data_IF_838493190192
#
_entry.id   IF_838493190192
#
_cell.length_a   1.000
_cell.length_b   1.000
_cell.length_c   1.000
_cell.angle_alpha   90.00
_cell.angle_beta   90.00
_cell.angle_gamma   90.00
#
_symmetry.space_group_name_H-M   'P 1'
#
loop_
_entity.id
_entity.type
_entity.pdbx_description
1 polymer ?
#
# COMPACT_ATOMS: atom_id res chain seq x y z
N UNK A 1 -22.89 -2.69 4.22
CA UNK A 1 -22.73 -4.49 4.70
C UNK A 1 -23.59 -5.14 5.11
N UNK A 2 -24.47 -4.32 6.56
CA UNK A 2 -25.22 -4.53 7.16
C UNK A 2 -26.19 -4.76 6.29
N UNK A 3 -27.16 -4.01 5.70
CA UNK A 3 -27.89 -4.71 4.74
C UNK A 3 -27.85 -5.68 3.79
N UNK A 4 -26.29 -5.96 3.24
CA UNK A 4 -26.15 -6.74 2.25
C UNK A 4 -26.06 -8.56 2.65
N UNK A 5 -26.19 -8.48 4.12
CA UNK A 5 -26.42 -10.06 4.10
C UNK A 5 -25.30 -10.80 4.06
N UNK A 6 -23.92 -10.13 4.06
CA UNK A 6 -22.75 -10.48 3.55
C UNK A 6 -22.42 -11.84 4.96
N UNK A 7 -22.29 -12.76 4.76
CA UNK A 7 -21.82 -13.84 5.91
C UNK A 7 -20.18 -14.17 6.08
N UNK A 8 -19.43 -13.74 5.00
CA UNK A 8 -17.99 -13.72 4.80
C UNK A 8 -17.32 -12.52 6.04
N UNK A 9 -16.17 -12.68 6.47
CA UNK A 9 -15.42 -10.85 6.84
C UNK A 9 -15.00 -10.48 5.86
N UNK A 10 -15.47 -9.26 6.20
CA UNK A 10 -15.04 -7.99 5.34
C UNK A 10 -14.11 -7.13 6.45
N UNK A 11 -13.46 -6.76 5.47
CA UNK A 11 -11.71 -5.73 5.73
C UNK A 11 -11.73 -4.37 4.95
N UNK A 12 -12.01 -3.72 5.57
CA UNK A 12 -11.91 -2.13 5.00
C UNK A 12 -10.23 -2.10 4.22
N UNK A 13 -10.35 -1.68 3.24
CA UNK A 13 -9.16 -1.53 2.81
C UNK A 13 -8.67 -0.26 2.99
N UNK A 14 -6.89 -0.15 2.61
CA UNK A 14 -6.18 0.96 3.18
C UNK A 14 -6.60 2.50 2.14
N UNK A 15 -6.79 2.02 0.96
CA UNK A 15 -7.72 3.15 0.10
C UNK A 15 -8.96 4.21 0.65
N UNK A 16 -9.74 3.54 1.62
CA UNK A 16 -10.59 4.26 2.45
C UNK A 16 -9.87 5.51 3.52
N UNK A 17 -8.69 5.29 3.29
CA UNK A 17 -8.08 6.32 4.17
C UNK A 17 -7.94 6.71 5.36
N UNK A 18 -7.99 5.43 6.54
CA UNK A 18 -8.31 4.81 7.50
C UNK A 18 -6.82 5.72 8.59
N UNK A 19 -7.23 6.71 9.06
CA UNK A 19 -6.19 7.32 9.64
C UNK A 19 -6.04 7.77 11.13
N UNK A 20 -7.26 7.72 11.78
CA UNK A 20 -7.74 7.63 13.49
C UNK A 20 -8.30 6.79 13.81
N UNK A 21 -8.34 6.21 15.19
CA UNK A 21 -9.23 5.13 15.66
C UNK A 21 -10.67 5.43 15.87
N UNK A 22 -10.94 6.91 15.28
CA UNK A 22 -12.76 7.07 14.89
C UNK A 22 -12.90 6.54 13.67
N UNK A 23 -12.54 7.05 12.82
CA UNK A 23 -12.28 6.24 11.28
C UNK A 23 -12.56 4.95 11.74
N UNK A 24 -11.57 4.04 12.27
CA UNK A 24 -11.85 2.51 12.18
C UNK A 24 -13.16 2.25 13.38
N UNK A 25 -13.59 2.63 14.24
CA UNK A 25 -14.70 1.98 14.98
C UNK A 25 -15.72 2.60 13.86
N UNK A 26 -15.67 3.85 13.23
CA UNK A 26 -16.96 3.93 11.91
C UNK A 26 -17.21 2.59 11.33
N UNK A 27 -15.94 2.22 10.39
CA UNK A 27 -16.59 1.13 10.00
C UNK A 27 -16.14 -0.48 10.66
N UNK A 28 -15.52 -0.41 11.77
CA UNK A 28 -16.25 -1.79 12.85
C UNK A 28 -18.01 -1.51 12.93
N UNK A 29 -17.91 -0.51 13.43
CA UNK A 29 -19.88 -0.67 13.61
C UNK A 29 -20.21 -0.55 12.37
N UNK A 30 -20.29 -0.66 10.89
CA UNK A 30 -20.58 -0.97 9.86
C UNK A 30 -20.50 -2.25 9.70
N UNK A 31 -19.82 -2.99 10.18
CA UNK A 31 -19.64 -4.45 9.99
C UNK A 31 -17.96 -4.93 9.62
N UNK A 32 -17.66 -3.80 9.30
CA UNK A 32 -15.91 -4.37 8.78
C UNK A 32 -15.47 -5.43 10.36
N UNK A 33 -14.82 -6.10 10.49
CA UNK A 33 -14.30 -7.17 11.20
C UNK A 33 -12.65 -6.93 11.23
N UNK A 34 -11.88 -5.95 10.51
CA UNK A 34 -10.72 -5.26 10.50
C UNK A 34 -10.27 -4.36 9.40
N UNK A 35 -9.61 -3.37 9.84
CA UNK A 35 -9.20 -2.32 8.63
C UNK A 35 -7.75 -2.42 8.62
N UNK A 36 -7.59 -2.08 7.31
CA UNK A 36 -6.55 -1.53 6.90
C UNK A 36 -5.79 0.04 7.33
N UNK A 37 -5.22 0.47 8.02
CA UNK A 37 -4.78 1.86 7.91
C UNK A 37 -4.17 2.53 6.81
N UNK A 38 -4.47 3.91 6.38
CA UNK A 38 -3.74 4.87 5.44
C UNK A 38 -2.32 4.09 5.67
N UNK A 39 -1.42 4.03 4.56
CA UNK A 39 -0.37 4.59 4.52
C UNK A 39 0.42 5.11 4.55
N UNK A 40 0.05 6.88 4.91
CA UNK A 40 0.19 7.58 5.44
C UNK A 40 0.30 7.72 6.80
N UNK A 41 -0.02 6.85 7.27
CA UNK A 41 -0.07 6.81 9.11
C UNK A 41 1.13 6.53 9.49
N UNK A 42 1.71 7.05 10.17
CA UNK A 42 3.04 6.91 11.33
C UNK A 42 2.55 5.81 12.13
N UNK A 43 3.73 4.67 13.08
CA UNK A 43 3.51 3.63 13.41
C UNK A 43 3.46 4.65 15.10
N UNK A 44 3.52 5.45 15.36
CA UNK A 44 3.08 6.20 16.68
C UNK A 44 1.23 5.83 16.04
N UNK A 45 0.95 6.53 15.13
CA UNK A 45 -0.90 6.75 14.98
C UNK A 45 -1.38 5.84 15.30
N UNK A 46 -0.65 4.12 14.65
CA UNK A 46 -1.02 2.82 14.42
C UNK A 46 -1.39 2.40 15.92
N UNK A 47 -0.20 2.49 16.29
CA UNK A 47 0.00 2.29 17.94
C UNK A 47 -1.80 2.99 18.51
N UNK A 48 -2.02 4.14 18.73
CA UNK A 48 -3.02 5.25 18.82
C UNK A 48 -4.42 4.42 18.63
N UNK A 49 -4.12 4.50 17.00
CA UNK A 49 -5.48 3.17 16.96
C UNK A 49 -5.79 2.18 17.23
N UNK A 50 -4.20 1.20 17.52
CA UNK A 50 -4.81 -0.57 18.27
C UNK A 50 -5.18 -0.11 19.44
N UNK A 51 -4.81 0.73 20.06
CA UNK A 51 -5.36 1.28 21.87
C UNK A 51 -6.52 1.49 21.68
N UNK A 52 -6.95 2.64 20.67
CA UNK A 52 -8.40 3.14 21.16
C UNK A 52 -9.70 2.78 20.00
N UNK A 53 -9.17 1.73 18.78
CA UNK A 53 -9.99 1.40 17.96
C UNK A 53 -11.66 0.12 18.29
N UNK A 54 -10.21 -0.53 19.63
CA UNK A 54 -11.10 -1.69 19.76
C UNK A 54 -11.56 -2.66 18.35
N UNK A 55 -11.01 -2.73 17.50
CA UNK A 55 -10.72 -3.01 16.19
C UNK A 55 -9.16 -3.56 15.56
N UNK A 56 -9.27 -4.69 15.11
CA UNK A 56 -7.88 -5.40 14.24
C UNK A 56 -7.89 -4.49 13.47
N UNK A 57 -6.14 -3.64 13.81
CA UNK A 57 -5.40 -3.10 12.54
C UNK A 57 -4.73 -3.45 11.60
N UNK A 58 -4.55 -3.49 10.46
CA UNK A 58 -3.74 -4.23 9.43
C UNK A 58 -3.17 -2.55 8.92
N UNK A 59 -1.64 -2.80 8.81
CA UNK A 59 -0.70 -2.06 8.37
C UNK A 59 0.00 -2.68 6.90
N UNK A 60 0.05 -1.86 5.77
CA UNK A 60 0.89 -1.82 4.67
C UNK A 60 2.13 -1.80 4.98
N UNK A 61 3.33 -3.50 5.15
CA UNK A 61 4.67 -3.11 4.94
C UNK A 61 5.59 -3.38 4.23
N UNK A 62 4.89 -4.02 2.70
CA UNK A 62 5.65 -4.29 2.11
C UNK A 62 5.13 -3.81 0.15
N UNK A 63 6.01 -3.04 -0.57
CA UNK A 63 5.49 -2.98 -1.64
C UNK A 63 5.78 -1.79 -2.02
N UNK A 64 5.03 -1.07 -3.35
CA UNK A 64 4.91 0.20 -3.62
C UNK A 64 3.86 0.74 -3.76
N UNK A 65 4.34 1.96 -2.95
CA UNK A 65 3.16 2.84 -2.49
C UNK A 65 2.31 3.13 -3.68
N UNK A 66 0.99 3.86 -3.89
CA UNK A 66 0.00 4.41 -4.83
C UNK A 66 0.19 5.87 -4.23
N UNK A 67 0.83 6.86 -4.85
CA UNK A 67 1.28 8.19 -4.80
C UNK A 67 0.30 8.87 -5.29
N UNK A 68 -0.49 8.55 -6.16
CA UNK A 68 -1.64 9.24 -6.85
C UNK A 68 -2.28 8.52 -8.10
N UNK A 69 -3.92 8.85 -7.74
CA UNK A 69 -4.48 8.19 -8.84
C UNK A 69 -5.18 9.72 -9.73
N UNK A 70 -5.41 9.25 -10.98
CA UNK A 70 -5.82 10.03 -11.88
C UNK A 70 -6.65 9.54 -13.17
N UNK A 71 -7.73 10.36 -13.28
CA UNK A 71 -8.87 9.85 -14.05
C UNK A 71 -8.60 10.49 -15.78
N UNK A 72 -7.09 11.40 -15.84
CA UNK A 72 -6.85 12.02 -16.87
C UNK A 72 -5.53 10.66 -17.67
N UNK A 73 -6.05 10.02 -18.38
CA UNK A 73 -5.23 8.88 -19.38
C UNK A 73 -3.38 9.74 -19.31
N UNK A 74 -2.87 9.98 -18.69
CA UNK A 74 -1.49 10.59 -18.97
C UNK A 74 -0.49 9.76 -20.22
N UNK A 75 -0.78 8.18 -20.12
CA UNK A 75 -0.18 7.53 -21.38
C UNK A 75 -0.42 7.87 -22.08
N UNK A 76 -1.95 7.43 -22.72
CA UNK A 76 -2.75 8.65 -24.25
C UNK A 76 -2.19 9.93 -24.56
N UNK A 77 -2.07 10.58 -23.33
CA UNK A 77 -1.66 11.36 -23.57
C UNK A 77 0.17 12.16 -24.27
N UNK A 78 0.57 11.33 -23.85
CA UNK A 78 1.96 11.39 -24.47
C UNK A 78 2.09 10.18 -25.54
N UNK A 79 2.06 9.18 -24.93
CA UNK A 79 2.24 8.53 -26.26
C UNK A 79 1.38 7.78 -27.18
N UNK A 80 0.51 8.48 -27.05
CA UNK A 80 -1.19 8.26 -28.22
C UNK A 80 -1.34 9.32 -29.43
N UNK A 81 0.22 10.03 -29.16
CA UNK A 81 -0.01 10.90 -30.52
C UNK A 81 -1.46 11.93 -29.98
N UNK A 82 -1.87 12.46 -29.21
CA UNK A 82 -3.13 12.94 -28.99
C UNK A 82 -4.31 12.86 -30.00
N UNK A 83 -4.53 11.69 -30.34
CA UNK A 83 -5.67 11.01 -31.15
C UNK A 83 -6.90 11.44 -30.76
N UNK A 84 -8.02 12.48 -30.99
CA UNK A 84 -9.07 12.99 -30.66
C UNK A 84 -10.06 11.88 -30.44
N UNK A 85 -9.79 10.55 -31.28
CA UNK A 85 -11.08 9.91 -31.77
C UNK A 85 -10.74 8.42 -31.08
N UNK A 86 -10.92 8.21 -30.03
CA UNK A 86 -10.82 6.76 -29.11
C UNK A 86 -8.83 6.92 -28.36
N UNK A 87 -9.62 5.66 -27.79
CA UNK A 87 -8.09 5.84 -27.53
C UNK A 87 -7.66 4.53 -28.01
N UNK A 88 -5.93 4.61 -28.25
CA UNK A 88 -5.49 3.70 -29.13
C UNK A 88 -4.87 2.33 -28.42
N UNK A 89 -4.86 2.24 -26.99
CA UNK A 89 -4.70 1.28 -26.24
C UNK A 89 -3.12 0.85 -26.05
N UNK A 90 -2.42 2.50 -25.97
CA UNK A 90 -1.07 2.50 -25.36
C UNK A 90 -0.59 1.86 -24.52
N UNK A 91 -1.29 1.73 -23.34
CA UNK A 91 -0.95 1.43 -22.08
C UNK A 91 -1.04 -0.21 -21.98
N UNK A 92 -1.60 -0.84 -23.21
CA UNK A 92 -1.29 -2.06 -23.02
C UNK A 92 0.30 -2.74 -24.10
N UNK A 93 0.68 -2.18 -24.51
CA UNK A 93 2.00 -2.36 -25.07
C UNK A 93 2.88 -1.99 -24.97
N UNK A 94 3.34 -2.04 -23.50
CA UNK A 94 4.35 -1.56 -22.56
C UNK A 94 4.20 -0.97 -20.83
N UNK A 95 6.11 -0.94 -20.40
CA UNK A 95 5.76 -0.70 -19.09
C UNK A 95 5.80 1.37 -19.23
N UNK A 96 5.09 1.89 -18.93
CA UNK A 96 5.40 3.32 -18.48
C UNK A 96 5.26 3.40 -17.22
N UNK A 97 6.43 5.01 -16.97
CA UNK A 97 7.05 5.65 -16.15
C UNK A 97 6.80 7.17 -15.84
N UNK A 98 6.40 7.96 -15.39
CA UNK A 98 6.74 9.42 -15.10
C UNK A 98 8.65 9.31 -14.48
N UNK A 99 9.21 10.40 -14.64
CA UNK A 99 10.60 10.36 -14.64
C UNK A 99 10.37 11.93 -13.99
N UNK A 100 10.86 12.41 -13.03
CA UNK A 100 10.76 13.76 -12.19
C UNK A 100 11.91 14.07 -12.57
N UNK A 101 12.71 15.67 -11.96
CA UNK A 101 13.71 16.14 -12.06
C UNK A 101 15.08 15.77 -11.30
N UNK A 102 15.01 14.62 -10.86
CA UNK A 102 15.71 14.55 -9.73
C UNK A 102 16.06 12.89 -10.67
N UNK A 103 15.80 12.20 -11.91
CA UNK A 103 16.06 11.38 -12.19
C UNK A 103 14.98 9.61 -11.48
N UNK A 104 14.29 10.29 -10.96
CA UNK A 104 12.94 9.01 -10.03
C UNK A 104 12.35 8.66 -10.61
N UNK A 105 12.31 7.22 -10.95
CA UNK A 105 11.55 6.71 -11.97
C UNK A 105 10.07 5.83 -10.79
N UNK A 106 8.70 6.84 -11.76
CA UNK A 106 7.93 6.41 -10.99
C UNK A 106 6.55 5.59 -12.14
N UNK A 107 6.57 4.25 -11.94
CA UNK A 107 6.33 3.42 -12.85
C UNK A 107 4.47 4.13 -12.25
N UNK A 108 3.69 3.93 -13.94
CA UNK A 108 2.41 4.24 -14.11
C UNK A 108 1.49 3.12 -14.92
N UNK A 109 0.40 2.08 -13.57
CA UNK A 109 -0.39 1.45 -14.36
C UNK A 109 -1.38 2.04 -14.41
N UNK A 110 -2.42 0.77 -15.72
CA UNK A 110 -3.81 1.56 -15.77
C UNK A 110 -4.43 0.58 -15.41
N UNK A 111 -5.74 0.85 -14.65
CA UNK A 111 -6.21 -0.19 -14.45
C UNK A 111 -7.91 -0.13 -15.56
N UNK A 112 -8.44 -1.08 -15.01
CA UNK A 112 -9.74 -1.83 -16.04
C UNK A 112 -10.61 -0.34 -16.43
N UNK A 113 -11.19 0.95 -15.41
CA UNK A 113 -11.67 1.90 -16.15
C UNK A 113 -10.37 3.18 -16.67
N UNK A 114 -9.56 2.48 -17.10
CA UNK A 114 -9.01 3.55 -17.87
C UNK A 114 -8.26 4.73 -16.79
N UNK A 115 -8.02 4.54 -15.19
CA UNK A 115 -7.65 5.14 -14.05
C UNK A 115 -5.86 5.19 -14.30
N UNK A 116 -5.00 6.03 -14.14
CA UNK A 116 -3.88 5.84 -13.89
C UNK A 116 -3.44 6.07 -12.35
N UNK A 117 -2.92 4.71 -12.07
CA UNK A 117 -2.33 4.64 -10.73
C UNK A 117 -0.56 5.28 -11.20
N UNK A 118 -0.25 6.31 -10.14
CA UNK A 118 1.26 6.32 -10.46
C UNK A 118 2.18 5.83 -9.22
N UNK A 119 2.42 5.00 -9.24
CA UNK A 119 3.60 3.92 -7.78
C UNK A 119 4.94 4.84 -7.39
N UNK A 120 4.98 4.78 -6.43
CA UNK A 120 6.31 5.61 -5.71
C UNK A 120 7.53 4.79 -6.61
N UNK A 121 8.92 5.47 -6.45
CA UNK A 121 9.98 5.00 -7.00
C UNK A 121 10.67 3.95 -6.58
N UNK A 122 10.70 3.54 -5.09
CA UNK A 122 10.79 3.21 -4.62
C UNK A 122 9.92 1.53 -3.64
N UNK A 123 10.45 0.59 -2.67
CA UNK A 123 9.63 -0.45 -2.26
C UNK A 123 9.42 0.45 -0.65
N UNK A 124 8.53 0.38 -0.20
CA UNK A 124 8.60 0.20 0.56
C UNK A 124 8.59 -1.50 1.79
N UNK A 125 9.56 -0.99 2.41
CA UNK A 125 10.07 -2.17 3.65
C UNK A 125 10.25 -1.85 4.70
N UNK A 126 9.08 -2.61 5.37
CA UNK A 126 9.33 -2.71 7.21
C UNK A 126 9.80 -4.17 7.48
N UNK A 127 10.43 -4.65 6.77
CA UNK A 127 10.56 -6.09 7.52
C UNK A 127 12.05 -5.45 8.46
N UNK A 128 12.53 -4.75 8.39
CA UNK A 128 13.58 -4.28 9.62
C UNK A 128 12.84 -3.51 11.16
N UNK A 129 11.68 -3.40 10.55
CA UNK A 129 11.09 -2.69 11.70
C UNK A 129 10.04 -3.76 12.09
N UNK A 130 9.81 -5.04 11.64
CA UNK A 130 9.08 -6.08 12.11
C UNK A 130 8.20 -5.95 13.57
N UNK A 131 9.81 -6.43 14.76
CA UNK A 131 9.25 -5.99 16.07
C UNK A 131 8.56 -4.77 16.66
N UNK A 132 8.69 -3.77 15.52
CA UNK A 132 8.20 -2.22 16.66
C UNK A 132 6.83 -2.34 15.49
N UNK A 133 6.24 -3.02 14.84
CA UNK A 133 4.70 -3.52 14.76
C UNK A 133 4.35 -4.31 15.45
N UNK A 134 5.20 -5.64 15.86
CA UNK A 134 4.63 -6.30 16.74
C UNK A 134 4.17 -5.54 17.98
N UNK A 135 5.41 -4.77 18.98
CA UNK A 135 5.40 -3.96 19.75
C UNK A 135 4.17 -3.10 20.04
N UNK A 136 3.96 -2.24 18.76
CA UNK A 136 2.95 -1.67 18.15
C UNK A 136 0.95 -2.38 17.82
N UNK A 137 1.34 -3.46 18.52
CA UNK A 137 0.05 -4.39 18.18
C UNK A 137 -0.97 -4.35 17.49
N UNK A 138 0.13 -4.74 16.30
CA UNK A 138 -0.62 -4.63 14.65
C UNK A 138 -1.06 -6.09 14.26
N UNK A 139 -2.59 -6.03 14.58
CA UNK A 139 -3.23 -7.56 14.23
C UNK A 139 -2.58 -8.59 12.99
N UNK A 140 -2.26 -7.66 11.62
CA UNK A 140 -2.19 -7.99 10.47
C UNK A 140 -1.10 -7.27 9.61
N UNK A 141 -0.46 -7.89 8.88
CA UNK A 141 0.62 -6.93 7.59
C UNK A 141 0.13 -7.51 6.48
N UNK A 142 -0.20 -6.67 5.55
CA UNK A 142 -0.21 -6.38 4.09
C UNK A 142 1.21 -6.29 3.45
N UNK A 143 1.42 -7.23 2.29
CA UNK A 143 2.21 -7.33 1.44
C UNK A 143 1.22 -6.87 -0.30
N UNK A 144 1.54 -5.66 -0.31
CA UNK A 144 1.33 -5.07 -1.75
C UNK A 144 2.10 -5.72 -2.65
N UNK A 145 1.09 -6.58 -3.82
CA UNK A 145 1.83 -7.71 -4.57
C UNK A 145 1.41 -7.17 -5.85
N UNK A 146 0.68 -6.38 -6.85
CA UNK A 146 -0.13 -5.52 -7.80
C UNK A 146 0.81 -5.75 -8.45
N UNK A 147 0.99 -6.25 -9.66
CA UNK A 147 2.12 -5.87 -10.26
C UNK A 147 3.33 -6.22 -10.40
N UNK A 148 3.41 -7.19 -9.45
CA UNK A 148 4.90 -7.63 -9.12
C UNK A 148 5.08 -9.23 -9.67
N UNK A 149 5.91 -9.61 -9.63
CA UNK A 149 6.15 -11.04 -10.34
C UNK A 149 5.45 -12.02 -9.25
N UNK A 150 5.45 -13.57 -9.87
CA UNK A 150 5.10 -14.10 -8.27
C UNK A 150 6.05 -14.69 -8.00
N UNK A 151 7.39 -14.64 -8.74
CA UNK A 151 8.88 -14.94 -7.63
C UNK A 151 9.06 -13.99 -6.76
N UNK A 152 8.56 -12.54 -7.16
CA UNK A 152 8.88 -11.48 -5.79
C UNK A 152 7.63 -11.65 -4.76
N UNK A 153 6.81 -11.88 -4.86
CA UNK A 153 5.49 -12.33 -4.19
C UNK A 153 6.09 -13.24 -2.90
N UNK A 154 6.53 -14.72 -3.43
CA UNK A 154 6.64 -15.43 -2.88
C UNK A 154 7.95 -15.38 -1.86
N UNK A 155 9.26 -14.39 -2.69
CA UNK A 155 10.17 -13.85 -2.02
C UNK A 155 9.81 -13.34 -0.58
N UNK A 156 8.89 -12.38 -0.83
CA UNK A 156 8.16 -11.25 0.51
C UNK A 156 7.36 -11.96 1.03
N UNK A 157 6.72 -12.81 0.53
CA UNK A 157 5.82 -13.95 2.00
C UNK A 157 6.39 -14.86 2.51
N UNK A 158 7.59 -15.41 2.00
CA UNK A 158 8.62 -16.20 2.64
C UNK A 158 8.96 -15.80 3.57
N UNK A 159 9.82 -13.81 3.50
CA UNK A 159 10.92 -13.52 4.43
C UNK A 159 10.41 -12.74 5.43
N UNK A 160 8.58 -11.98 5.20
CA UNK A 160 8.00 -11.95 5.99
C UNK A 160 7.70 -13.03 7.27
N UNK A 161 7.20 -14.36 6.70
CA UNK A 161 6.92 -15.96 7.14
C UNK A 161 7.71 -16.02 8.36
N UNK A 162 9.19 -15.93 7.55
CA UNK A 162 10.68 -16.16 9.12
C UNK A 162 10.45 -15.16 9.94
N UNK A 163 9.69 -13.80 9.75
CA UNK A 163 10.17 -13.23 10.53
C UNK A 163 8.80 -13.28 11.70
N UNK A 164 7.53 -13.86 11.34
CA UNK A 164 7.04 -14.01 11.98
C UNK A 164 6.91 -15.29 13.19
N UNK A 165 7.27 -16.00 12.35
CA UNK A 165 7.88 -17.41 13.47
C UNK A 165 9.29 -17.30 13.65
N UNK A 166 9.81 -16.21 13.79
CA UNK A 166 11.02 -15.98 15.00
C UNK A 166 12.36 -17.01 14.16
N UNK A 167 12.41 -17.40 13.02
CA UNK A 167 13.03 -18.14 12.58
C UNK A 167 13.98 -17.38 11.98
N UNK A 168 13.66 -15.78 11.50
CA UNK A 168 14.20 -14.80 11.38
C UNK A 168 14.88 -13.58 11.86
N UNK A 169 15.54 -13.15 12.19
CA UNK A 169 15.70 -11.28 13.08
C UNK A 169 16.53 -10.71 11.70
N UNK A 170 15.69 -9.56 11.54
CA UNK A 170 16.33 -8.42 10.94
C UNK A 170 17.27 -7.72 11.40
N UNK A 171 18.46 -7.57 11.49
CA UNK A 171 18.86 -6.56 12.11
C UNK A 171 18.94 -5.08 11.64
N UNK A 172 18.85 -4.04 11.78
CA UNK A 172 18.41 -2.45 11.24
C UNK A 172 20.16 -2.54 10.94
N UNK A 173 20.14 -2.82 8.95
CA UNK A 173 21.39 -2.38 8.55
C UNK A 173 21.78 -1.17 7.91
N UNK A 174 22.38 -0.81 7.24
CA UNK A 174 23.07 0.85 6.68
C UNK A 174 21.21 0.87 5.77
N UNK A 175 21.37 1.77 5.78
CA UNK A 175 19.49 2.60 5.02
C UNK A 175 20.36 2.20 3.52
N UNK A 176 19.14 1.14 3.52
CA UNK A 176 19.38 0.65 1.32
C UNK A 176 18.40 1.66 1.05
N UNK A 177 19.02 2.42 -0.11
CA UNK A 177 18.46 3.81 -0.82
C UNK A 177 17.70 2.82 -1.60
N UNK A 178 17.50 2.01 -2.55
CA UNK A 178 16.40 1.45 -2.96
C UNK A 178 14.98 0.88 -2.49
N UNK A 179 15.20 1.00 -0.92
CA UNK A 179 13.67 1.01 -0.25
C UNK A 179 13.26 2.60 0.71
N UNK A 180 12.40 1.81 0.59
CA UNK A 180 11.76 3.57 1.81
C UNK A 180 10.71 2.64 3.04
N UNK A 181 10.67 4.02 4.34
CA UNK A 181 10.09 3.25 5.42
C UNK A 181 8.63 3.85 5.25
N UNK A 182 8.44 4.98 4.01
CA UNK A 182 6.86 5.42 3.79
C UNK A 182 6.79 6.45 5.01
N UNK A 183 5.63 6.74 5.25
CA UNK A 183 5.50 7.49 5.86
C UNK A 183 5.57 6.87 8.13
N UNK A 184 6.21 5.86 8.19
CA UNK A 184 5.94 5.04 9.34
C UNK A 184 6.99 5.68 10.38
N UNK A 185 8.07 6.31 9.83
CA UNK A 185 8.70 7.36 11.39
C UNK A 185 8.65 8.93 10.77
N UNK A 186 8.05 9.46 9.61
CA UNK A 186 8.36 11.20 9.46
C UNK A 186 6.81 10.56 8.75
N UNK A 187 6.12 11.56 10.10
CA UNK A 187 4.55 12.32 9.44
C UNK A 187 4.27 12.78 8.22
N UNK A 188 3.38 13.52 7.22
CA UNK A 188 3.14 14.02 6.38
C UNK A 188 3.10 15.38 6.38
N UNK A 189 3.29 15.83 8.12
CA UNK A 189 3.71 17.55 8.44
C UNK A 189 5.21 17.39 9.49
#
# INVERSE_FOLDING_TARGET
IADLNITVPVRADWSLNIFNSQAARAYASLGCTAVTASVEATLRQLKEMVRQSGCPIEAVVQGRAEMMVTESCVISSFAGKGQKKGCPGVCNRGAYALRDRRDETFPVVTDQYCRNHILNSRDLDMAPYYKDLCRAGIAAIRIEGRGRTPQWIGQQVSRYRRLCDGTETMLLGREDQTVTRGHFFHGIL
#
